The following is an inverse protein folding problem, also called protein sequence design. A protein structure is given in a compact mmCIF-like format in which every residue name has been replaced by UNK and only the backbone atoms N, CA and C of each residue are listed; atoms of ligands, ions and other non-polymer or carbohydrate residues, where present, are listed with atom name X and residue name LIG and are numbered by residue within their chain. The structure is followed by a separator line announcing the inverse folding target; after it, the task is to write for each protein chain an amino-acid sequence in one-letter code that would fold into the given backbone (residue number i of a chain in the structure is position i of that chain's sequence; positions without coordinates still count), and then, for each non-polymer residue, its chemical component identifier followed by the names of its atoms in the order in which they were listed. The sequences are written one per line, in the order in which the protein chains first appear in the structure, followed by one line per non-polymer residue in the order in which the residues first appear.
data_IF_481701782269
#
_entry.id   IF_481701782269
#
_cell.length_a   1.000
_cell.length_b   1.000
_cell.length_c   1.000
_cell.angle_alpha   90.00
_cell.angle_beta   90.00
_cell.angle_gamma   90.00
#
_symmetry.space_group_name_H-M   'P 1'
#
loop_
_entity.id
_entity.type
_entity.pdbx_description
1 polymer ?
#
# COMPACT_ATOMS: atom_id res chain seq x y z
N UNK A 1 -10.71 -66.86 -46.38
CA UNK A 1 -11.28 -67.08 -45.51
C UNK A 1 -12.21 -65.47 -45.29
N UNK A 2 -13.66 -66.08 -45.11
CA UNK A 2 -14.88 -65.11 -45.23
C UNK A 2 -14.73 -63.84 -44.10
N UNK A 3 -15.66 -62.71 -44.39
CA UNK A 3 -15.41 -61.42 -43.53
C UNK A 3 -16.70 -61.35 -42.38
N UNK A 4 -16.70 -60.51 -41.69
CA UNK A 4 -17.71 -59.34 -41.47
C UNK A 4 -17.41 -58.04 -40.95
N UNK A 5 -17.86 -56.89 -42.25
CA UNK A 5 -18.93 -56.11 -41.17
C UNK A 5 -19.99 -55.95 -42.36
N UNK A 6 -21.20 -55.37 -42.14
CA UNK A 6 -21.42 -53.97 -41.93
C UNK A 6 -22.39 -53.27 -41.13
N UNK A 7 -22.99 -51.90 -40.81
CA UNK A 7 -24.16 -51.08 -40.21
C UNK A 7 -25.38 -51.69 -40.80
N UNK A 8 -26.50 -50.93 -40.71
CA UNK A 8 -27.27 -50.09 -39.59
C UNK A 8 -28.80 -50.36 -39.84
N UNK A 9 -29.28 -49.53 -39.10
CA UNK A 9 -30.77 -48.86 -39.13
C UNK A 9 -32.11 -49.56 -38.17
N UNK A 10 -32.98 -48.57 -38.34
CA UNK A 10 -34.48 -48.83 -38.28
C UNK A 10 -34.92 -48.22 -36.82
N UNK A 11 -35.71 -47.15 -36.63
CA UNK A 11 -37.25 -46.80 -37.10
C UNK A 11 -38.61 -47.46 -36.61
N UNK A 12 -39.23 -46.43 -35.76
CA UNK A 12 -41.07 -46.80 -35.48
C UNK A 12 -41.06 -46.80 -34.23
N UNK A 13 -42.29 -46.56 -33.37
CA UNK A 13 -43.48 -45.63 -33.74
C UNK A 13 -44.17 -44.86 -32.75
N UNK A 14 -44.51 -43.85 -32.37
CA UNK A 14 -45.85 -43.52 -33.21
C UNK A 14 -46.99 -43.67 -31.97
N UNK A 15 -47.76 -43.16 -31.80
CA UNK A 15 -48.97 -43.26 -30.61
C UNK A 15 -49.56 -42.94 -29.42
N UNK A 16 -50.32 -42.41 -28.88
CA UNK A 16 -50.86 -41.02 -29.36
C UNK A 16 -51.88 -41.17 -28.03
N UNK A 17 -51.88 -39.76 -28.01
CA UNK A 17 -53.32 -38.68 -27.50
C UNK A 17 -53.26 -39.21 -25.90
N UNK A 18 -54.16 -37.72 -25.11
CA UNK A 18 -55.31 -36.95 -25.37
C UNK A 18 -55.10 -36.47 -24.04
N UNK A 19 -55.04 -34.58 -24.23
CA UNK A 19 -55.76 -33.74 -23.52
C UNK A 19 -57.07 -33.96 -23.05
N UNK A 20 -57.67 -33.81 -21.43
CA UNK A 20 -58.44 -32.61 -21.74
C UNK A 20 -58.25 -31.04 -20.72
N UNK A 21 -59.03 -30.28 -21.83
CA UNK A 21 -59.20 -28.99 -21.21
C UNK A 21 -60.34 -28.98 -20.33
N UNK A 22 -60.61 -27.95 -19.17
CA UNK A 22 -61.53 -27.71 -18.42
C UNK A 22 -61.28 -26.53 -17.99
N UNK A 23 -62.41 -25.04 -19.18
CA UNK A 23 -62.53 -23.74 -18.72
C UNK A 23 -63.43 -23.56 -17.56
N UNK A 24 -63.34 -22.90 -16.71
CA UNK A 24 -64.45 -21.88 -16.51
C UNK A 24 -64.69 -20.73 -15.08
N UNK A 25 -64.76 -19.52 -15.41
CA UNK A 25 -65.71 -18.40 -14.64
C UNK A 25 -65.08 -17.66 -13.58
N UNK A 26 -64.96 -16.57 -13.61
CA UNK A 26 -64.70 -15.52 -12.46
C UNK A 26 -66.00 -15.87 -11.74
N UNK A 27 -66.06 -15.16 -10.02
CA UNK A 27 -66.96 -13.57 -9.88
C UNK A 27 -66.47 -12.71 -10.05
N UNK A 28 -66.91 -11.41 -9.93
CA UNK A 28 -67.02 -10.22 -9.86
C UNK A 28 -66.57 -9.39 -8.03
N UNK A 29 -66.22 -8.67 -7.78
CA UNK A 29 -66.37 -7.57 -6.91
C UNK A 29 -67.67 -7.56 -5.86
N UNK A 30 -67.13 -6.63 -4.46
CA UNK A 30 -67.69 -5.58 -4.22
C UNK A 30 -66.50 -5.46 -3.12
N UNK A 31 -66.64 -3.69 -2.89
CA UNK A 31 -65.96 -3.10 -2.24
C UNK A 31 -65.76 -2.80 -0.91
N UNK A 32 -64.65 -2.43 -0.56
CA UNK A 32 -64.67 -1.34 1.03
C UNK A 32 -63.09 -0.59 0.33
N UNK A 33 -63.31 0.43 1.42
CA UNK A 33 -62.14 1.41 1.16
C UNK A 33 -61.03 1.26 2.35
N UNK A 34 -60.22 2.18 2.16
CA UNK A 34 -59.09 2.52 3.49
C UNK A 34 -58.05 2.47 3.08
N UNK A 35 -57.64 3.66 3.08
CA UNK A 35 -55.90 4.51 3.33
C UNK A 35 -54.96 3.67 2.50
N UNK A 36 -54.45 5.25 1.40
CA UNK A 36 -53.01 5.36 1.09
C UNK A 36 -52.16 5.53 1.62
N UNK A 37 -50.88 5.47 2.60
CA UNK A 37 -49.84 5.19 2.91
C UNK A 37 -48.84 5.85 1.83
N UNK A 38 -48.53 7.29 1.92
CA UNK A 38 -48.05 8.06 0.80
C UNK A 38 -46.18 7.74 1.75
N UNK A 39 -45.70 6.99 1.49
CA UNK A 39 -43.97 6.61 1.69
C UNK A 39 -43.38 7.91 1.03
N UNK A 40 -43.03 8.70 1.92
CA UNK A 40 -42.51 10.01 1.04
C UNK A 40 -40.82 9.77 0.51
N UNK A 41 -40.93 9.70 -0.73
CA UNK A 41 -39.14 9.36 -1.33
C UNK A 41 -38.50 10.65 -0.46
N UNK A 42 -37.12 10.13 -0.05
CA UNK A 42 -35.95 11.60 0.61
C UNK A 42 -35.77 12.45 -0.77
N UNK A 43 -35.52 14.07 -0.09
CA UNK A 43 -35.15 14.55 -1.52
C UNK A 43 -33.68 14.61 -1.42
N UNK A 44 -33.23 15.40 -2.65
CA UNK A 44 -32.06 14.70 -3.32
C UNK A 44 -30.66 15.97 -2.41
N UNK A 45 -30.11 15.14 -1.85
CA UNK A 45 -28.51 15.99 -1.32
C UNK A 45 -27.42 16.94 -1.80
N UNK A 46 -28.09 18.04 -1.91
CA UNK A 46 -27.19 19.12 -2.69
C UNK A 46 -25.87 19.84 -2.05
N UNK A 47 -24.90 19.30 -2.99
CA UNK A 47 -23.49 19.76 -2.36
C UNK A 47 -23.46 21.03 -1.52
N UNK A 48 -23.18 21.25 -0.32
CA UNK A 48 -22.58 22.15 0.36
C UNK A 48 -21.62 22.55 0.28
N UNK A 49 -20.94 23.70 -0.50
CA UNK A 49 -19.57 24.24 -0.13
C UNK A 49 -18.75 24.76 1.20
N UNK A 50 -18.32 24.34 2.03
CA UNK A 50 -17.44 24.96 3.19
C UNK A 50 -17.35 26.33 3.12
N UNK A 51 -18.03 26.74 4.26
CA UNK A 51 -17.76 28.26 4.43
C UNK A 51 -16.03 28.76 5.01
N UNK A 52 -16.00 30.04 3.96
CA UNK A 52 -14.63 30.19 4.89
C UNK A 52 -14.17 30.08 6.67
N UNK A 53 -13.37 30.30 6.84
CA UNK A 53 -12.55 30.59 8.47
C UNK A 53 -11.92 31.50 8.20
N UNK A 54 -11.87 33.15 8.62
CA UNK A 54 -11.52 33.73 9.45
C UNK A 54 -11.70 34.09 10.92
N UNK A 55 -10.44 33.66 11.06
CA UNK A 55 -10.14 33.25 12.72
C UNK A 55 -10.57 34.07 13.93
N UNK A 56 -10.78 33.34 15.01
CA UNK A 56 -11.03 33.50 16.51
C UNK A 56 -10.49 32.26 16.98
N UNK A 57 -9.65 32.62 18.54
CA UNK A 57 -8.58 31.81 19.06
C UNK A 57 -9.58 31.29 19.94
N UNK A 58 -8.37 30.36 21.19
CA UNK A 58 -9.86 29.66 22.06
C UNK A 58 -9.51 30.38 23.39
N UNK A 59 -10.89 29.53 23.77
CA UNK A 59 -11.06 30.33 25.24
C UNK A 59 -10.83 29.37 26.43
N UNK A 60 -9.86 29.94 27.50
CA UNK A 60 -9.82 29.21 28.25
C UNK A 60 -10.56 28.19 29.65
N UNK A 61 -10.20 27.06 30.21
CA UNK A 61 -10.55 26.44 31.02
C UNK A 61 -9.81 26.95 31.88
N UNK A 62 -10.95 27.73 33.28
CA UNK A 62 -10.49 27.39 34.55
C UNK A 62 -10.86 26.37 35.43
N UNK A 63 -9.40 25.71 35.86
CA UNK A 63 -9.43 24.84 36.78
C UNK A 63 -9.39 25.21 38.08
N UNK A 64 -10.03 25.22 39.09
CA UNK A 64 -10.10 25.46 40.82
C UNK A 64 -9.18 24.36 41.26
N UNK A 65 -7.95 25.01 41.82
CA UNK A 65 -6.99 23.81 43.31
C UNK A 65 -6.12 24.50 43.47
N UNK A 66 -5.52 24.53 44.58
CA UNK A 66 -4.61 24.39 45.92
C UNK A 66 -3.30 25.12 45.49
N UNK A 67 -3.27 26.14 46.60
CA UNK A 67 -1.51 27.29 46.96
C UNK A 67 -1.07 26.30 47.66
N UNK A 68 0.29 25.84 47.80
CA UNK A 68 1.46 25.85 48.50
C UNK A 68 2.24 25.34 47.29
N UNK A 69 4.15 26.22 47.14
CA UNK A 69 4.59 27.30 47.91
C UNK A 69 5.87 28.02 47.27
N UNK A 70 6.13 28.84 47.29
CA UNK A 70 7.47 29.70 47.05
C UNK A 70 8.64 28.81 46.02
N UNK A 71 9.71 29.66 44.92
CA UNK A 71 9.70 31.28 45.19
C UNK A 71 10.17 31.36 43.77
N UNK A 72 10.27 32.40 43.09
CA UNK A 72 11.47 33.48 42.39
C UNK A 72 10.93 33.07 40.88
N UNK A 73 10.47 33.73 40.64
CA UNK A 73 10.49 35.37 39.62
C UNK A 73 11.56 35.45 38.92
N UNK A 74 11.50 36.38 37.65
CA UNK A 74 11.23 35.50 36.11
C UNK A 74 12.30 36.30 35.59
N UNK A 75 11.74 36.37 34.18
CA UNK A 75 11.86 36.87 32.92
C UNK A 75 12.82 38.41 32.68
N UNK A 76 13.10 38.78 31.50
CA UNK A 76 12.61 38.83 29.95
C UNK A 76 13.78 39.51 28.67
N UNK A 77 13.50 38.99 27.75
CA UNK A 77 13.49 40.03 26.95
C UNK A 77 14.32 40.63 26.62
N UNK A 78 15.00 40.50 25.35
CA UNK A 78 15.56 41.39 24.88
C UNK A 78 14.42 42.40 23.74
N UNK A 79 14.54 43.51 23.81
CA UNK A 79 13.77 44.15 22.57
C UNK A 79 14.51 45.47 22.35
N UNK A 80 14.63 45.20 20.65
CA UNK A 80 15.32 46.41 19.63
C UNK A 80 15.46 47.79 20.05
N UNK A 81 16.00 48.42 19.65
CA UNK A 81 16.20 49.96 19.51
C UNK A 81 17.78 50.36 18.63
N UNK A 82 17.18 50.77 17.20
CA UNK A 82 18.65 52.09 16.63
C UNK A 82 18.98 52.80 17.41
N UNK A 83 20.01 53.76 17.08
CA UNK A 83 20.11 55.11 16.55
C UNK A 83 21.71 55.46 16.81
N UNK A 84 22.00 55.64 15.93
CA UNK A 84 23.12 56.28 15.52
C UNK A 84 24.00 57.38 16.66
N UNK A 85 25.38 57.71 16.24
CA UNK A 85 26.08 58.88 16.42
C UNK A 85 27.65 59.23 16.60
N UNK A 86 28.43 59.17 16.08
CA UNK A 86 29.38 60.43 16.34
C UNK A 86 30.49 60.07 17.34
N UNK A 87 31.61 59.63 17.44
CA UNK A 87 32.87 60.25 17.77
C UNK A 87 33.98 60.27 18.71
N UNK A 88 35.16 59.62 18.53
CA UNK A 88 35.52 59.78 19.20
C UNK A 88 36.92 58.37 19.91
N UNK A 89 37.84 57.95 19.34
CA UNK A 89 37.94 57.10 19.89
C UNK A 89 39.21 57.10 21.23
N UNK A 90 39.27 55.98 22.23
CA UNK A 90 40.54 56.07 22.96
C UNK A 90 41.04 54.88 22.37
N UNK A 91 42.58 55.17 22.51
CA UNK A 91 44.00 53.72 22.73
C UNK A 91 43.91 52.73 23.76
N UNK A 92 44.73 51.64 23.28
CA UNK A 92 45.11 50.57 24.31
C UNK A 92 44.72 49.44 24.64
N UNK A 93 44.73 48.25 22.83
CA UNK A 93 44.61 47.26 23.53
C UNK A 93 46.12 46.35 22.66
N UNK A 94 46.66 46.15 24.59
CA UNK A 94 47.35 45.06 24.07
C UNK A 94 47.14 43.55 23.39
N UNK A 95 47.40 43.36 22.14
CA UNK A 95 47.11 41.92 22.00
C UNK A 95 48.15 41.01 22.26
N UNK A 96 48.64 40.05 22.48
CA UNK A 96 49.98 39.06 22.87
C UNK A 96 49.77 38.25 21.77
N UNK A 97 51.04 38.69 21.09
CA UNK A 97 51.72 37.63 19.67
C UNK A 97 51.19 36.17 20.23
N UNK A 98 50.70 35.46 18.92
CA UNK A 98 50.18 34.50 18.55
C UNK A 98 51.50 33.94 17.85
N UNK A 99 52.14 32.76 18.57
CA UNK A 99 52.97 32.21 18.35
C UNK A 99 52.95 31.07 17.45
N UNK A 100 52.91 31.19 16.44
CA UNK A 100 52.86 29.99 15.20
C UNK A 100 53.21 28.60 15.29
N UNK A 101 52.07 27.82 15.76
CA UNK A 101 52.91 26.22 15.80
C UNK A 101 53.88 25.93 14.53
N UNK A 102 54.93 25.66 14.61
CA UNK A 102 55.39 24.77 13.31
C UNK A 102 54.96 23.82 12.98
N UNK A 103 54.23 22.98 11.80
CA UNK A 103 54.23 21.66 11.48
C UNK A 103 55.13 20.56 11.62
N UNK A 104 54.45 19.73 12.60
CA UNK A 104 55.68 18.37 12.84
C UNK A 104 55.31 17.40 12.01
N UNK A 105 56.45 16.91 10.82
CA UNK A 105 55.88 16.38 9.87
C UNK A 105 56.39 14.85 10.41
N UNK A 106 55.51 14.00 9.89
CA UNK A 106 55.32 12.62 10.17
C UNK A 106 56.39 11.80 10.29
N UNK A 107 57.14 11.31 10.73
CA UNK A 107 57.92 10.35 10.61
C UNK A 107 57.58 9.01 9.39
N UNK A 108 58.55 8.81 8.64
CA UNK A 108 57.96 7.96 7.64
C UNK A 108 58.46 6.42 8.34
N UNK A 109 57.59 5.87 8.59
CA UNK A 109 57.34 4.61 9.32
C UNK A 109 58.28 3.39 8.05
N UNK A 110 59.35 2.73 8.48
CA UNK A 110 60.08 2.18 7.51
C UNK A 110 59.11 0.61 7.09
N UNK A 111 58.87 0.49 6.42
CA UNK A 111 58.31 -0.83 5.81
C UNK A 111 58.81 -2.14 6.04
N UNK A 112 58.54 -2.63 6.85
CA UNK A 112 59.03 -4.37 7.97
C UNK A 112 58.66 -4.92 6.48
N UNK A 113 58.95 -6.12 5.59
CA UNK A 113 58.98 -6.99 4.65
C UNK A 113 58.11 -8.04 5.25
N UNK A 114 56.98 -7.73 5.74
CA UNK A 114 55.79 -9.18 6.23
C UNK A 114 54.26 -9.17 5.88
N UNK A 115 54.02 -9.26 4.47
CA UNK A 115 52.41 -9.23 3.89
C UNK A 115 51.64 -10.32 4.66
N UNK A 116 51.40 -10.00 6.01
CA UNK A 116 50.27 -10.45 6.91
C UNK A 116 48.56 -10.12 5.63
N UNK A 117 48.39 -11.47 4.80
CA UNK A 117 46.83 -11.09 4.16
C UNK A 117 46.07 -10.82 5.16
N UNK A 118 45.21 -9.57 5.03
CA UNK A 118 44.58 -9.03 5.87
C UNK A 118 43.37 -9.53 5.87
N UNK A 119 42.85 -9.70 6.92
CA UNK A 119 41.40 -10.51 6.93
C UNK A 119 40.12 -10.48 5.76
N UNK A 120 39.67 -11.71 5.19
CA UNK A 120 39.01 -11.66 4.26
C UNK A 120 37.86 -10.44 4.45
N UNK A 121 38.18 -9.70 3.38
CA UNK A 121 37.24 -8.32 3.35
C UNK A 121 35.71 -8.89 3.52
N UNK A 122 34.96 -9.05 4.54
CA UNK A 122 33.73 -9.84 4.90
C UNK A 122 32.37 -8.66 4.42
N UNK A 123 32.00 -9.48 3.09
CA UNK A 123 31.24 -7.89 3.02
C UNK A 123 29.82 -8.17 3.97
N UNK A 124 29.28 -6.95 4.19
CA UNK A 124 27.78 -7.65 4.97
C UNK A 124 26.91 -7.48 4.91
N UNK A 125 26.39 -8.29 5.81
CA UNK A 125 24.86 -8.99 5.11
C UNK A 125 24.23 -7.91 4.46
N UNK A 126 22.92 -8.03 3.20
CA UNK A 126 22.50 -6.93 3.00
C UNK A 126 21.09 -6.49 3.97
N UNK A 127 21.26 -5.20 3.66
CA UNK A 127 20.32 -4.63 4.52
C UNK A 127 18.64 -4.94 4.25
N UNK A 128 17.67 -4.46 5.60
CA UNK A 128 16.36 -4.61 5.36
C UNK A 128 16.06 -3.29 5.81
N UNK A 129 15.33 -2.46 5.11
CA UNK A 129 14.52 -1.54 5.87
C UNK A 129 13.28 -1.43 5.28
N UNK A 130 11.93 0.09 6.03
CA UNK A 130 11.17 0.18 5.65
C UNK A 130 11.31 1.79 5.47
N UNK A 131 10.53 2.10 4.50
CA UNK A 131 9.72 3.59 4.29
C UNK A 131 8.38 3.37 4.66
N UNK A 132 8.31 4.23 5.47
CA UNK A 132 6.87 3.80 6.43
C UNK A 132 5.74 5.33 5.84
N UNK A 133 6.75 6.18 5.85
CA UNK A 133 5.61 8.01 5.02
C UNK A 133 5.94 7.94 3.49
N UNK A 134 4.78 8.00 3.18
CA UNK A 134 4.83 8.45 1.46
C UNK A 134 5.61 9.96 1.51
N UNK A 135 5.49 10.37 2.39
CA UNK A 135 6.37 11.54 2.05
C UNK A 135 7.92 11.31 2.16
N UNK A 136 8.80 10.43 2.54
CA UNK A 136 9.70 9.96 2.92
C UNK A 136 10.23 9.50 1.68
N UNK A 137 9.49 8.79 0.92
CA UNK A 137 10.09 8.43 -0.62
C UNK A 137 11.01 8.88 -1.24
N UNK A 138 10.62 9.97 -1.81
CA UNK A 138 11.28 10.49 -2.68
C UNK A 138 13.16 10.81 -2.48
N UNK A 139 13.57 10.85 -1.06
CA UNK A 139 14.76 11.22 -0.54
C UNK A 139 15.04 9.88 -0.14
N UNK A 140 14.34 8.32 -0.75
CA UNK A 140 15.20 7.41 -0.34
C UNK A 140 15.82 6.89 -1.69
N UNK A 141 17.05 6.48 -1.47
CA UNK A 141 17.52 5.62 -2.96
C UNK A 141 17.30 4.42 -3.27
N UNK A 142 16.95 4.09 -3.91
CA UNK A 142 16.57 2.81 -4.55
C UNK A 142 17.08 2.15 -5.26
N UNK A 143 18.15 3.28 -5.92
CA UNK A 143 19.08 2.41 -6.69
C UNK A 143 19.76 1.09 -6.54
N UNK A 144 19.61 0.83 -7.34
CA UNK A 144 20.41 -1.16 -7.14
C UNK A 144 19.47 -2.09 -6.42
N UNK A 145 18.66 -1.84 -5.52
CA UNK A 145 17.81 -2.39 -4.91
C UNK A 145 16.73 -3.03 -4.91
N UNK A 146 16.21 -3.92 -4.01
CA UNK A 146 14.82 -4.47 -4.33
C UNK A 146 13.95 -3.99 -3.37
N UNK A 147 13.01 -2.96 -4.05
CA UNK A 147 12.00 -2.51 -3.42
C UNK A 147 10.57 -3.91 -3.85
N UNK A 148 10.14 -3.73 -2.38
CA UNK A 148 8.94 -4.27 -1.86
C UNK A 148 7.78 -3.25 -1.32
N UNK A 149 6.79 -3.20 -2.51
CA UNK A 149 5.64 -1.81 -2.58
C UNK A 149 4.79 -2.99 -1.46
N UNK A 150 3.65 -1.70 -0.40
CA UNK A 150 2.67 -2.48 0.09
C UNK A 150 1.90 -1.40 0.12
N UNK A 151 0.56 -1.63 0.05
CA UNK A 151 -0.94 -1.11 0.32
C UNK A 151 -1.84 -1.88 1.12
N UNK A 152 -1.78 -3.07 1.39
CA UNK A 152 -2.15 -4.09 2.25
C UNK A 152 -3.75 -3.67 2.21
N UNK A 153 -4.49 -2.50 2.12
CA UNK A 153 -5.85 -1.98 2.66
C UNK A 153 -5.98 -1.16 1.34
N UNK A 154 -5.71 -1.20 0.08
CA UNK A 154 -5.94 -2.54 -0.64
C UNK A 154 -5.58 -2.50 -1.76
N UNK A 155 -4.68 -1.60 -1.84
CA UNK A 155 -3.58 -1.60 -3.61
C UNK A 155 -2.92 -2.84 -4.01
N UNK A 156 -2.23 -3.21 -2.80
CA UNK A 156 -1.74 -4.36 -3.32
C UNK A 156 -2.28 -5.35 -3.18
N UNK A 157 -3.02 -6.00 -2.14
CA UNK A 157 -3.92 -7.05 -1.89
C UNK A 157 -5.08 -7.28 -3.61
N UNK A 158 -5.55 -6.23 -3.69
CA UNK A 158 -6.21 -6.42 -5.01
C UNK A 158 -5.48 -6.95 -6.26
N UNK A 159 -4.02 -6.18 -6.62
CA UNK A 159 -3.03 -6.76 -7.29
C UNK A 159 -2.40 -8.21 -7.63
N UNK A 160 -2.35 -8.74 -6.11
CA UNK A 160 -2.34 -9.73 -5.75
C UNK A 160 -3.49 -10.82 -6.05
N UNK A 161 -4.53 -10.84 -5.79
CA UNK A 161 -5.83 -11.07 -6.15
C UNK A 161 -6.54 -11.24 -7.44
N UNK A 162 -6.57 -9.92 -8.32
CA UNK A 162 -6.54 -10.24 -9.86
C UNK A 162 -5.06 -10.93 -10.84
N UNK A 163 -4.04 -11.45 -10.16
CA UNK A 163 -2.59 -11.70 -10.67
C UNK A 163 -2.80 -13.43 -10.31
N UNK A 164 -3.59 -13.82 -8.95
CA UNK A 164 -4.27 -14.91 -8.90
C UNK A 164 -5.15 -16.03 -9.30
N UNK A 165 -6.07 -14.66 -9.62
CA UNK A 165 -7.67 -14.52 -10.74
C UNK A 165 -7.20 -15.53 -12.53
N UNK A 166 -5.60 -15.15 -12.37
CA UNK A 166 -5.10 -15.75 -13.79
C UNK A 166 -5.57 -14.25 -14.45
N UNK A 167 -5.12 -12.71 -14.28
CA UNK A 167 -5.25 -11.50 -14.95
C UNK A 167 -4.09 -11.74 -15.53
N UNK A 168 -3.54 -11.35 -16.67
CA UNK A 168 -2.48 -11.13 -17.20
C UNK A 168 -1.61 -10.46 -16.67
N UNK A 169 -1.47 -9.44 -16.66
CA UNK A 169 -0.53 -8.02 -16.13
C UNK A 169 -1.87 -6.60 -15.54
N UNK A 170 -1.47 -6.02 -15.18
CA UNK A 170 -1.93 -5.01 -13.80
C UNK A 170 -0.69 -3.49 -14.67
N UNK A 171 -1.84 -2.74 -14.84
CA UNK A 171 -1.07 -1.45 -15.24
C UNK A 171 -1.57 -0.42 -13.98
N UNK A 172 -0.80 0.36 -13.33
CA UNK A 172 -1.14 1.02 -12.67
C UNK A 172 -1.02 2.64 -13.62
N UNK A 173 -1.76 3.08 -13.12
CA UNK A 173 -2.11 4.40 -13.79
C UNK A 173 -2.24 5.63 -12.53
N UNK A 174 -2.18 6.72 -12.91
CA UNK A 174 -2.08 8.08 -11.94
C UNK A 174 -3.30 8.48 -12.02
N UNK A 175 -3.86 8.53 -12.50
CA UNK A 175 -5.27 9.23 -12.66
C UNK A 175 -6.87 8.50 -13.11
N UNK A 176 -7.35 9.22 -12.90
CA UNK A 176 -8.73 7.92 -13.52
C UNK A 176 -8.62 8.38 -15.13
N UNK A 177 -8.35 9.13 -15.75
CA UNK A 177 -8.39 9.98 -17.06
C UNK A 177 -6.89 8.96 -17.88
N UNK A 178 -5.84 8.69 -17.28
CA UNK A 178 -4.92 7.74 -17.60
C UNK A 178 -5.89 5.98 -18.08
N UNK A 179 -6.51 6.00 -16.78
CA UNK A 179 -7.40 4.46 -17.08
C UNK A 179 -8.05 4.65 -18.08
N UNK A 180 -8.84 5.70 -18.17
CA UNK A 180 -9.88 5.83 -19.36
C UNK A 180 -9.01 5.85 -20.91
N UNK A 181 -8.10 6.20 -20.90
CA UNK A 181 -7.07 6.70 -22.05
C UNK A 181 -6.75 5.30 -22.60
N UNK A 182 -5.76 4.57 -21.83
CA UNK A 182 -5.37 3.31 -21.94
C UNK A 182 -6.38 2.37 -22.32
N UNK A 183 -7.73 2.31 -21.34
CA UNK A 183 -8.76 1.57 -21.98
C UNK A 183 -9.26 1.57 -23.47
N UNK A 184 -9.40 3.14 -24.09
CA UNK A 184 -9.94 3.03 -25.09
C UNK A 184 -8.83 2.48 -26.48
N UNK A 185 -7.39 2.72 -26.11
CA UNK A 185 -6.35 2.25 -26.72
C UNK A 185 -6.17 0.77 -26.82
N UNK A 186 -6.93 -0.02 -26.16
CA UNK A 186 -7.30 -1.56 -25.99
C UNK A 186 -8.15 -2.57 -26.43
N UNK A 187 -8.57 -3.32 -27.12
CA UNK A 187 -9.79 -4.10 -27.61
C UNK A 187 -10.75 -4.21 -26.61
N UNK A 188 -12.01 -4.31 -27.67
CA UNK A 188 -12.91 -4.57 -26.46
C UNK A 188 -12.94 -6.08 -25.38
N UNK A 189 -13.34 -5.62 -23.97
CA UNK A 189 -13.54 -7.19 -23.20
C UNK A 189 -11.79 -7.71 -22.95
N UNK A 190 -10.98 -6.70 -23.57
CA UNK A 190 -9.43 -7.35 -23.14
C UNK A 190 -8.74 -6.49 -22.25
N UNK A 191 -9.51 -5.44 -21.44
CA UNK A 191 -9.55 -4.89 -20.10
C UNK A 191 -10.49 -5.27 -19.43
N UNK A 192 -9.83 -4.60 -18.29
CA UNK A 192 -11.03 -4.07 -17.13
C UNK A 192 -10.43 -3.41 -16.55
N UNK A 193 -11.22 -1.92 -16.28
CA UNK A 193 -10.77 -1.21 -15.46
C UNK A 193 -10.93 -0.87 -13.98
N UNK A 194 -10.28 -0.51 -13.16
CA UNK A 194 -10.61 -0.17 -11.58
C UNK A 194 -10.28 0.88 -11.15
N UNK A 195 -10.98 1.51 -9.88
CA UNK A 195 -9.93 2.49 -9.02
C UNK A 195 -10.99 2.67 -8.22
N UNK A 196 -10.46 3.93 -7.29
CA UNK A 196 -11.18 4.24 -5.88
C UNK A 196 -10.25 5.48 -5.51
N UNK A 197 -11.42 6.22 -5.06
CA UNK A 197 -10.71 7.58 -4.32
C UNK A 197 -11.23 7.67 -3.35
N UNK A 198 -10.83 7.44 -1.73
CA UNK A 198 -11.00 7.70 -0.20
C UNK A 198 -12.26 6.22 -0.33
N UNK A 199 -11.68 4.59 -0.80
CA UNK A 199 -12.32 3.96 -0.86
C UNK A 199 -13.67 3.70 -1.56
N UNK A 200 -14.47 4.79 -2.28
CA UNK A 200 -15.06 4.57 -2.91
C UNK A 200 -14.80 4.52 -4.82
N UNK A 201 -15.74 4.09 -5.18
CA UNK A 201 -15.23 3.44 -7.23
C UNK A 201 -15.19 4.88 -7.67
N UNK A 202 -14.40 4.67 -8.22
CA UNK A 202 -14.63 5.78 -9.49
C UNK A 202 -15.50 5.58 -10.11
N UNK A 203 -16.56 6.57 -10.40
CA UNK A 203 -17.79 6.74 -11.58
C UNK A 203 -17.24 6.54 -13.45
N UNK A 204 -17.76 5.32 -13.60
CA UNK A 204 -17.13 4.61 -15.40
C UNK A 204 -15.79 3.92 -15.24
N UNK A 205 -15.92 3.65 -14.15
CA UNK A 205 -15.13 2.35 -13.77
C UNK A 205 -15.26 1.15 -13.50
N UNK A 206 -15.21 0.15 -14.26
CA UNK A 206 -15.90 -1.02 -14.14
C UNK A 206 -15.94 -1.74 -12.52
N UNK A 207 -14.93 -1.65 -11.78
CA UNK A 207 -14.99 -2.02 -10.61
C UNK A 207 -14.32 -1.30 -9.66
N UNK A 208 -14.49 -1.00 -8.61
CA UNK A 208 -13.71 -0.60 -7.18
C UNK A 208 -12.14 -1.51 -7.38
N UNK A 209 -11.01 -0.75 -6.26
CA UNK A 209 -10.24 -1.43 -5.95
C UNK A 209 -10.13 -2.70 -4.37
N UNK A 210 -11.66 -3.55 -4.92
CA UNK A 210 -11.92 -4.56 -3.73
C UNK A 210 -11.38 -5.73 -4.59
N UNK A 211 -10.73 -6.42 -3.45
CA UNK A 211 -9.82 -7.93 -3.49
C UNK A 211 -11.16 -8.71 -3.78
N UNK A 212 -12.28 -8.67 -3.23
CA UNK A 212 -12.81 -9.75 -3.48
C UNK A 212 -14.14 -10.03 -4.71
N UNK A 213 -13.69 -8.67 -5.79
CA UNK A 213 -14.20 -8.51 -6.93
C UNK A 213 -13.19 -8.74 -7.85
N UNK A 214 -11.69 -9.59 -7.86
CA UNK A 214 -10.98 -9.68 -8.02
C UNK A 214 -11.29 -11.21 -8.49
N UNK A 215 -12.71 -12.09 -9.45
CA UNK A 215 -12.33 -13.41 -9.41
C UNK A 215 -12.05 -13.82 -11.30
N UNK A 216 -12.21 -14.93 -11.56
CA UNK A 216 -11.19 -16.09 -12.40
C UNK A 216 -12.14 -15.48 -13.77
N UNK A 217 -13.80 -15.85 -13.47
CA UNK A 217 -14.45 -14.90 -14.81
C UNK A 217 -14.13 -13.43 -14.97
N UNK A 218 -13.77 -12.62 -13.89
CA UNK A 218 -13.78 -11.39 -14.60
C UNK A 218 -12.22 -10.49 -14.82
N UNK A 219 -11.13 -11.79 -14.29
CA UNK A 219 -9.49 -11.22 -15.08
C UNK A 219 -9.00 -12.50 -15.41
N UNK A 220 -9.60 -13.35 -15.98
CA UNK A 220 -8.68 -14.61 -16.77
C UNK A 220 -8.52 -13.75 -18.04
N UNK A 221 -7.22 -13.99 -18.14
CA UNK A 221 -6.46 -13.53 -19.61
C UNK A 221 -6.54 -12.20 -19.74
N UNK A 222 -7.56 -11.30 -19.18
CA UNK A 222 -7.26 -9.44 -19.28
C UNK A 222 -6.15 -8.70 -18.37
N UNK A 223 -6.11 -7.69 -18.94
CA UNK A 223 -5.36 -6.94 -18.59
C UNK A 223 -6.60 -6.07 -16.92
N UNK A 224 -5.39 -5.71 -16.52
CA UNK A 224 -6.37 -5.01 -15.32
C UNK A 224 -5.92 -3.18 -15.44
N UNK A 225 -6.89 -2.64 -15.64
CA UNK A 225 -6.31 -0.84 -15.35
C UNK A 225 -6.64 -0.66 -14.59
N UNK A 226 -5.67 -0.08 -13.35
CA UNK A 226 -6.04 0.29 -11.77
C UNK A 226 -4.72 1.94 -11.86
N UNK A 227 -6.14 2.46 -11.12
CA UNK A 227 -5.42 3.67 -10.01
C UNK A 227 -6.09 3.95 -8.52
N UNK A 228 -5.37 4.21 -7.69
CA UNK A 228 -6.06 4.04 -6.47
C UNK A 228 -5.34 5.43 -5.70
N UNK A 229 -6.08 5.92 -4.46
CA UNK A 229 -5.39 7.10 -3.72
C UNK A 229 -3.94 6.67 -3.78
N UNK A 230 -3.40 5.92 -3.45
CA UNK A 230 -1.91 5.49 -3.02
C UNK A 230 -1.04 4.90 -2.99
N UNK A 231 -1.52 3.43 -3.52
CA UNK A 231 -0.61 2.31 -3.86
C UNK A 231 -0.17 2.52 -4.90
N UNK A 232 -0.57 2.62 -6.44
CA UNK A 232 -0.59 3.31 -7.57
C UNK A 232 0.75 4.09 -7.98
N UNK A 233 0.50 5.01 -7.01
CA UNK A 233 1.58 6.02 -6.91
C UNK A 233 2.74 5.41 -6.35
N UNK A 234 2.62 4.49 -5.09
CA UNK A 234 3.66 3.90 -4.35
C UNK A 234 4.47 2.78 -5.11
N UNK A 235 4.10 2.43 -6.81
CA UNK A 235 4.49 1.66 -7.18
C UNK A 235 5.43 2.03 -8.23
N UNK A 236 4.62 2.77 -8.80
CA UNK A 236 5.48 4.49 -9.70
C UNK A 236 6.75 4.96 -9.01
N UNK A 237 6.09 5.51 -7.89
CA UNK A 237 7.86 5.80 -7.07
C UNK A 237 8.90 4.66 -6.83
N UNK A 238 8.62 3.67 -7.31
CA UNK A 238 9.18 2.40 -6.50
C UNK A 238 10.17 2.15 -8.41
N UNK A 239 9.72 2.02 -9.25
CA UNK A 239 10.25 1.81 -10.63
C UNK A 239 11.40 2.40 -10.35
N UNK A 240 12.28 3.29 -9.75
CA UNK A 240 13.64 3.33 -9.61
C UNK A 240 14.26 2.49 -8.87
N UNK A 241 13.88 1.75 -8.37
CA UNK A 241 14.24 0.41 -7.73
C UNK A 241 15.17 -0.80 -8.96
N UNK A 242 16.13 -1.45 -8.78
CA UNK A 242 16.20 -2.54 -9.54
C UNK A 242 15.04 -3.73 -9.93
N UNK A 243 14.99 -3.87 -8.65
CA UNK A 243 13.47 -5.24 -9.06
C UNK A 243 12.61 -4.22 -8.23
N UNK A 244 11.02 -4.47 -8.29
CA UNK A 244 10.34 -4.05 -7.91
C UNK A 244 9.05 -5.33 -7.25
N UNK A 245 8.80 -5.85 -6.17
CA UNK A 245 8.02 -6.77 -5.83
C UNK A 245 7.03 -5.85 -5.24
N UNK A 246 5.48 -6.90 -5.52
CA UNK A 246 4.14 -5.93 -4.80
C UNK A 246 3.91 -7.20 -3.99
N UNK A 247 4.23 -7.04 -2.77
CA UNK A 247 3.59 -7.50 -1.35
C UNK A 247 2.14 -7.11 -0.48
N UNK A 248 0.98 -8.38 0.19
CA UNK A 248 0.10 -8.26 0.68
C UNK A 248 0.55 -9.24 1.28
N UNK A 249 -0.22 -9.09 2.67
CA UNK A 249 -0.33 -10.17 3.48
C UNK A 249 -0.71 -11.87 2.52
N UNK A 250 -1.58 -11.94 1.79
CA UNK A 250 -2.15 -13.63 1.31
C UNK A 250 -0.70 -13.92 0.32
N UNK A 251 0.52 -13.04 0.26
CA UNK A 251 1.43 -13.54 -0.77
C UNK A 251 3.04 -13.46 0.23
N UNK A 252 2.85 -13.43 1.33
CA UNK A 252 4.36 -12.86 2.45
C UNK A 252 5.22 -13.71 2.30
N UNK A 253 5.13 -14.98 2.25
CA UNK A 253 6.39 -15.94 1.89
C UNK A 253 6.50 -16.23 0.55
N UNK A 254 5.79 -16.01 -0.09
CA UNK A 254 6.30 -16.05 -1.73
C UNK A 254 7.17 -15.19 -2.00
N UNK A 255 6.61 -13.67 -1.65
CA UNK A 255 7.45 -12.41 -1.69
C UNK A 255 8.82 -12.94 -0.85
N UNK A 256 8.85 -13.10 0.51
CA UNK A 256 9.80 -13.58 1.11
C UNK A 256 11.04 -13.80 0.42
N UNK A 257 10.72 -15.38 -0.18
CA UNK A 257 11.52 -16.29 -0.96
C UNK A 257 12.20 -15.63 -2.28
N UNK A 258 11.05 -14.46 -3.18
CA UNK A 258 11.86 -14.25 -4.02
C UNK A 258 13.10 -12.89 -4.01
N UNK A 259 12.63 -12.34 -2.48
CA UNK A 259 13.58 -11.19 -2.45
C UNK A 259 14.93 -11.56 -1.92
N UNK A 260 14.70 -12.77 -1.04
CA UNK A 260 15.60 -13.32 -0.98
C UNK A 260 16.91 -14.03 -2.18
N UNK A 261 15.94 -14.60 -2.98
CA UNK A 261 16.69 -14.55 -4.18
C UNK A 261 16.99 -13.69 -5.45
N UNK A 262 16.78 -12.92 -5.12
CA UNK A 262 17.44 -11.46 -5.56
C UNK A 262 18.50 -10.73 -4.87
N UNK A 263 18.93 -11.52 -3.61
CA UNK A 263 20.15 -11.23 -2.52
C UNK A 263 20.62 -9.84 -3.11
N UNK A 264 19.70 -8.69 -2.65
CA UNK A 264 20.40 -7.08 -2.47
C UNK A 264 19.86 -6.32 -1.31
N UNK A 265 20.02 -5.43 -1.21
CA UNK A 265 19.13 -4.40 0.00
C UNK A 265 18.09 -4.51 -0.22
N UNK A 266 16.87 -4.75 0.33
CA UNK A 266 15.64 -5.02 0.40
C UNK A 266 14.92 -3.50 1.23
N UNK A 267 14.76 -2.87 0.79
CA UNK A 267 13.36 -1.82 0.78
C UNK A 267 12.00 -1.90 0.63
N UNK A 268 11.08 -1.98 2.12
CA UNK A 268 10.01 -1.83 2.26
C UNK A 268 9.44 -0.33 1.91
N UNK A 269 8.09 -0.28 0.89
CA UNK A 269 8.20 0.58 0.73
C UNK A 269 6.27 1.00 1.03
N UNK A 270 5.76 1.32 2.09
CA UNK A 270 4.76 1.62 2.27
C UNK A 270 4.23 3.19 2.00
N UNK A 271 2.79 2.12 0.92
CA UNK A 271 1.88 3.69 0.44
C UNK A 271 1.52 4.40 1.33
N UNK A 272 1.51 4.26 2.63
CA UNK A 272 0.54 5.21 3.84
C UNK A 272 -0.83 5.15 3.70
N UNK A 273 -1.65 6.04 4.28
CA UNK A 273 -2.86 6.40 4.43
C UNK A 273 -3.32 7.86 4.50
N UNK A 274 -3.85 8.62 3.71
CA UNK A 274 -3.60 9.82 3.73
C UNK A 274 -2.22 10.69 3.84
N UNK A 275 -1.65 10.47 3.37
CA UNK A 275 -0.03 10.60 3.44
C UNK A 275 1.06 10.30 4.92
N UNK A 276 0.38 9.63 5.92
CA UNK A 276 0.35 8.95 7.11
C UNK A 276 1.38 7.79 6.81
N UNK A 277 1.84 7.40 7.77
CA UNK A 277 2.16 5.79 8.28
C UNK A 277 1.17 5.13 8.27
N UNK A 278 1.03 3.92 7.66
CA UNK A 278 0.15 3.05 7.41
C UNK A 278 0.17 1.81 8.53
N UNK A 279 -0.41 1.77 9.38
CA UNK A 279 -0.19 0.27 10.70
C UNK A 279 -0.07 -1.15 9.94
N UNK A 280 -1.10 -1.36 8.87
CA UNK A 280 -1.25 -2.51 8.17
C UNK A 280 -0.39 -2.59 7.19
N UNK A 281 0.17 -1.49 6.69
CA UNK A 281 1.22 -1.56 6.07
C UNK A 281 3.01 -2.31 6.48
N UNK A 282 2.74 -1.57 7.61
CA UNK A 282 3.61 -1.80 8.62
C UNK A 282 3.86 -3.02 9.10
N UNK A 283 2.59 -3.62 9.21
CA UNK A 283 2.94 -5.07 9.67
C UNK A 283 3.14 -5.91 8.57
N UNK A 284 2.63 -5.89 7.55
CA UNK A 284 2.87 -6.79 5.90
C UNK A 284 4.40 -6.43 6.17
N UNK A 285 5.16 -5.21 6.23
CA UNK A 285 6.40 -5.50 6.27
C UNK A 285 7.85 -6.27 7.13
N UNK A 286 6.53 -5.97 8.47
CA UNK A 286 7.85 -7.15 9.58
C UNK A 286 6.73 -8.40 9.40
N UNK A 287 5.92 -9.00 8.69
CA UNK A 287 5.36 -10.13 8.48
C UNK A 287 6.38 -11.04 7.42
N UNK A 288 6.87 -10.29 6.29
CA UNK A 288 7.50 -10.22 4.79
C UNK A 288 9.08 -10.39 5.73
N UNK A 289 9.41 -9.69 6.65
CA UNK A 289 10.81 -10.04 7.39
C UNK A 289 11.18 -10.90 8.20
N UNK A 290 9.85 -11.27 9.25
CA UNK A 290 10.17 -12.13 9.90
C UNK A 290 9.68 -13.47 8.74
N UNK A 291 9.29 -14.07 7.45
CA UNK A 291 9.37 -14.93 6.84
C UNK A 291 10.73 -14.87 6.03
N UNK A 292 11.70 -13.73 6.00
CA UNK A 292 12.64 -13.60 4.75
C UNK A 292 13.60 -14.46 6.31
N UNK A 293 13.84 -13.96 7.62
CA UNK A 293 14.78 -14.09 8.09
C UNK A 293 14.74 -15.69 8.96
N UNK A 294 13.45 -16.57 8.84
CA UNK A 294 13.21 -17.54 8.53
C UNK A 294 13.68 -18.39 7.48
N UNK A 295 13.21 -18.07 6.51
CA UNK A 295 14.27 -18.77 4.71
C UNK A 295 15.26 -18.76 5.11
N UNK A 296 16.18 -18.03 5.43
CA UNK A 296 17.49 -17.48 4.80
C UNK A 296 18.61 -17.62 6.39
N UNK A 297 17.94 -17.50 7.44
CA UNK A 297 18.58 -17.58 8.51
C UNK A 297 18.81 -16.05 9.31
N UNK A 298 18.90 -15.76 10.46
CA UNK A 298 18.97 -14.34 11.09
C UNK A 298 20.26 -13.86 10.40
N UNK A 299 21.11 -14.55 10.21
CA UNK A 299 23.09 -13.72 10.02
C UNK A 299 23.05 -13.28 8.60
N UNK A 300 21.80 -13.92 7.61
CA UNK A 300 21.80 -13.78 6.62
C UNK A 300 21.40 -12.09 6.20
N UNK A 301 20.71 -11.52 6.69
CA UNK A 301 20.48 -9.93 6.59
C UNK A 301 20.97 -9.31 7.96
N UNK A 302 21.33 -8.07 7.50
CA UNK A 302 21.50 -6.54 8.29
C UNK A 302 20.02 -5.99 8.70
N UNK A 303 19.08 -5.94 9.77
CA UNK A 303 18.25 -5.45 9.93
C UNK A 303 18.68 -3.82 10.30
N UNK A 304 18.11 -2.80 9.46
CA UNK A 304 17.76 -1.87 10.35
C UNK A 304 16.72 -1.09 10.84
N UNK A 305 16.92 -0.11 11.73
CA UNK A 305 16.04 0.39 12.68
C UNK A 305 14.65 0.03 12.28
N UNK A 306 14.51 0.62 11.23
CA UNK A 306 12.82 0.65 10.57
C UNK A 306 12.02 -1.02 10.23
N UNK A 307 13.23 -2.05 10.17
CA UNK A 307 12.40 -2.98 9.53
C UNK A 307 12.46 -3.71 11.25
N UNK A 308 13.31 -3.42 12.33
CA UNK A 308 13.03 -4.01 13.56
C UNK A 308 12.12 -3.45 14.05
N UNK A 309 11.43 -2.41 14.22
CA UNK A 309 10.15 -1.79 14.38
C UNK A 309 9.40 -2.39 13.85
N UNK A 310 9.25 -2.48 12.15
CA UNK A 310 7.94 -3.24 11.64
C UNK A 310 7.84 -4.62 12.09
N UNK A 311 9.25 -5.36 12.69
CA UNK A 311 9.02 -6.76 13.12
C UNK A 311 8.37 -6.78 14.43
N UNK A 312 8.72 -6.06 15.33
CA UNK A 312 8.33 -6.10 16.60
C UNK A 312 6.38 -5.51 16.38
N UNK A 313 6.19 -4.53 16.22
CA UNK A 313 4.98 -4.45 15.59
C UNK A 313 4.42 -6.00 14.79
N UNK A 314 5.05 -6.54 14.21
CA UNK A 314 4.26 -7.57 13.59
C UNK A 314 4.00 -8.91 14.49
N UNK A 315 5.24 -8.89 15.27
CA UNK A 315 5.28 -10.35 16.42
C UNK A 315 4.57 -9.80 17.52
N UNK A 316 3.83 -8.52 17.87
CA UNK A 316 3.19 -8.14 18.72
C UNK A 316 1.68 -8.02 18.16
N UNK A 317 1.12 -8.29 17.39
CA UNK A 317 -0.10 -8.38 16.05
C UNK A 317 -0.15 -9.83 15.94
N UNK A 318 0.53 -10.54 15.18
CA UNK A 318 0.17 -11.60 14.15
C UNK A 318 -0.73 -12.39 15.17
N UNK A 319 -1.17 -12.77 16.07
CA UNK A 319 -2.50 -13.31 17.17
C UNK A 319 -3.53 -13.16 16.40
N UNK A 320 -3.96 -11.71 16.44
CA UNK A 320 -4.68 -10.87 16.52
C UNK A 320 -4.79 -9.78 15.25
N UNK A 321 -4.09 -10.61 13.72
CA UNK A 321 -4.38 -9.60 12.96
C UNK A 321 -5.28 -8.90 12.14
N UNK A 322 -6.19 -10.14 12.26
CA UNK A 322 -7.86 -9.47 11.55
C UNK A 322 -8.58 -8.76 12.79
N UNK A 323 -8.39 -8.79 13.92
CA UNK A 323 -8.84 -7.55 14.78
C UNK A 323 -8.23 -6.35 14.37
N UNK A 324 -7.09 -6.23 14.55
CA UNK A 324 -5.91 -5.05 14.34
C UNK A 324 -5.88 -4.36 13.12
N UNK A 325 -6.05 -5.43 12.04
CA UNK A 325 -6.35 -4.50 10.67
C UNK A 325 -7.92 -3.83 10.89
N UNK A 326 -8.88 -4.42 11.25
CA UNK A 326 -10.29 -3.73 11.78
C UNK A 326 -10.21 -2.24 12.42
N UNK A 327 -9.16 -2.30 13.34
CA UNK A 327 -8.84 -0.82 14.25
C UNK A 327 -8.27 0.17 13.37
N UNK A 328 -7.24 0.01 12.38
CA UNK A 328 -6.50 0.81 11.70
C UNK A 328 -7.71 1.91 11.11
N UNK A 329 -6.79 2.62 10.65
CA UNK A 329 -7.77 3.82 10.22
C UNK A 329 -8.22 3.14 8.70
N UNK A 330 -7.51 2.30 8.23
CA UNK A 330 -7.98 1.93 6.91
C UNK A 330 -8.98 0.95 6.95
N UNK A 331 -8.92 0.34 7.78
CA UNK A 331 -9.91 -0.98 7.90
C UNK A 331 -11.39 -0.73 8.39
N UNK A 332 -10.76 0.49 9.36
CA UNK A 332 -12.55 1.38 10.48
C UNK A 332 -12.95 2.19 9.25
N UNK A 333 -12.34 2.21 8.33
CA UNK A 333 -12.92 3.28 7.01
C UNK A 333 -13.17 2.65 6.03
N UNK A 334 -12.94 1.19 5.70
CA UNK A 334 -13.35 0.46 5.02
C UNK A 334 -14.42 -0.30 5.34
N UNK A 335 -14.44 -0.97 6.76
CA UNK A 335 -15.54 -1.14 7.34
C UNK A 335 -16.69 -0.52 7.02
N UNK A 336 -16.88 0.65 7.24
CA UNK A 336 -17.83 1.56 7.38
C UNK A 336 -18.21 1.83 6.34
N UNK A 337 -17.41 1.50 4.99
CA UNK A 337 -18.08 1.41 3.49
C UNK A 337 -18.74 0.35 3.08
N UNK A 338 -18.93 -1.09 4.38
CA UNK A 338 -19.63 -2.12 4.20
C UNK A 338 -18.72 -3.30 2.76
N UNK A 339 -17.39 -2.90 3.18
CA UNK A 339 -16.64 -3.62 2.44
C UNK A 339 -15.76 -4.90 3.36
N UNK A 340 -16.65 -5.33 4.45
CA UNK A 340 -15.97 -6.23 5.37
C UNK A 340 -14.96 -7.70 4.85
N UNK A 341 -15.75 -8.29 3.43
CA UNK A 341 -15.21 -9.30 2.84
C UNK A 341 -13.60 -8.91 3.00
N UNK A 342 -13.16 -7.46 2.16
CA UNK A 342 -12.22 -7.26 1.60
C UNK A 342 -10.80 -7.14 2.76
N UNK A 343 -11.71 -7.03 4.46
CA UNK A 343 -10.93 -6.77 4.84
C UNK A 343 -10.66 -8.35 5.53
N UNK A 344 -11.46 -9.16 5.83
CA UNK A 344 -11.24 -10.43 5.68
C UNK A 344 -10.14 -11.02 4.64
N UNK A 345 -9.91 -10.67 3.39
CA UNK A 345 -9.10 -11.22 2.57
C UNK A 345 -7.69 -10.51 2.96
N UNK A 346 -7.69 -9.41 3.17
CA UNK A 346 -6.49 -8.65 3.65
C UNK A 346 -6.04 -9.05 4.64
N UNK A 347 -6.55 -9.72 5.44
CA UNK A 347 -5.89 -10.01 6.86
C UNK A 347 -5.70 -11.96 6.69
N UNK A 348 -6.04 -12.69 5.60
CA UNK A 348 -5.41 -13.37 5.27
C UNK A 348 -3.90 -13.72 5.04
N UNK A 349 -3.21 -15.03 5.47
CA UNK A 349 -1.20 -14.77 5.16
C UNK A 349 -1.43 -16.08 4.62
N UNK A 350 -0.51 -15.93 3.27
CA UNK A 350 0.15 -17.04 2.28
C UNK A 350 -1.06 -17.95 1.59
N UNK A 351 -2.47 -17.26 1.54
CA UNK A 351 -3.48 -17.93 0.87
C UNK A 351 -3.16 -18.48 -0.84
N UNK A 352 -2.04 -17.21 -1.67
CA UNK A 352 -1.03 -17.84 -2.65
C UNK A 352 0.56 -17.64 -3.15
N UNK A 353 1.26 -18.15 -3.81
CA UNK A 353 2.03 -18.58 -4.28
C UNK A 353 2.57 -17.11 -5.14
N UNK A 354 1.97 -16.49 -5.89
CA UNK A 354 1.96 -15.39 -6.81
C UNK A 354 2.91 -14.50 -6.48
N UNK A 355 4.03 -13.61 -7.08
CA UNK A 355 5.22 -13.17 -7.24
C UNK A 355 4.82 -11.97 -8.30
N UNK A 356 3.91 -10.74 -7.70
CA UNK A 356 3.87 -10.01 -8.64
C UNK A 356 5.29 -8.72 -8.81
N UNK A 357 5.51 -8.91 -10.11
CA UNK A 357 6.85 -8.02 -10.49
C UNK A 357 6.76 -6.64 -11.22
N UNK A 358 6.56 -5.52 -10.75
CA UNK A 358 6.47 -4.73 -11.68
C UNK A 358 7.77 -3.64 -12.56
N UNK A 359 7.27 -3.65 -13.49
CA UNK A 359 8.65 -3.24 -14.83
C UNK A 359 7.99 -2.16 -15.25
N UNK A 360 9.20 -0.89 -16.00
CA UNK A 360 8.89 0.11 -16.93
C UNK A 360 10.41 0.42 -17.28
N UNK A 361 9.93 1.91 -18.03
CA UNK A 361 8.72 2.01 -19.03
C UNK A 361 8.35 1.36 -19.84
N UNK A 362 6.93 1.28 -20.37
CA UNK A 362 5.81 1.59 -19.67
C UNK A 362 5.51 0.63 -18.66
N UNK A 363 5.08 1.50 -17.25
CA UNK A 363 4.71 0.77 -16.24
C UNK A 363 3.64 -0.34 -16.38
N UNK A 364 3.78 -1.76 -15.78
CA UNK A 364 3.62 -3.36 -16.42
C UNK A 364 3.55 -4.07 -15.15
N UNK A 365 2.83 -4.37 -14.23
CA UNK A 365 2.73 -5.30 -13.46
C UNK A 365 2.75 -6.73 -13.67
N UNK A 366 3.32 -8.10 -13.30
CA UNK A 366 3.31 -9.23 -14.10
C UNK A 366 3.50 -9.80 -12.80
N UNK A 367 2.98 -11.62 -12.80
CA UNK A 367 3.59 -12.38 -12.00
C UNK A 367 4.21 -12.84 -12.02
N UNK A 368 5.89 -13.05 -11.54
CA UNK A 368 6.80 -13.44 -11.90
C UNK A 368 6.83 -15.29 -12.41
N UNK A 369 7.02 -15.61 -13.46
CA UNK A 369 7.40 -16.88 -13.69
C UNK A 369 8.55 -17.72 -13.16
N UNK A 370 8.37 -18.42 -12.41
CA UNK A 370 9.30 -19.40 -11.67
C UNK A 370 10.06 -20.32 -13.29
N UNK A 371 11.12 -19.96 -13.72
CA UNK A 371 11.72 -20.69 -14.85
C UNK A 371 12.58 -21.84 -13.40
#
# INVERSE_FOLDING_TARGET
MRPHRPHPAGRGGRDGRRRPQGTLRHPRRKHAAGRTDRRREPPPLHAQQPPSRQGEGPPEHRISGRRHGHRGVPDAALRRGDAGGGGSAPAGAHQPARRALRPVRPARLRNVPGSVRGPARVTPPPGISVVFEPAARPAVDLAGATAVVIDAIRATTTIVAALAAGCREVVPCRTPEEVLAEAARRPAGAVVTAGERLGVRIEGLDLNNSPSAMTRERMGGRTLLLTTTNGTQAVLDALAARHVLVAAMPNRGAIARRAAALARRVVFVSAGTVGTVSCEDTLVAGAVTEALLEDSGPAAWNLEDSARVALAAWLGARERLAEIFRQTWGGAFIDKLGLQEDLAICAQVDTTDVVPVAHGPPPVIRAAVFV
#
